data_IF_735598619340
#
_entry.id   IF_735598619340
#
_cell.length_a   1.000
_cell.length_b   1.000
_cell.length_c   1.000
_cell.angle_alpha   90.00
_cell.angle_beta   90.00
_cell.angle_gamma   90.00
#
_symmetry.space_group_name_H-M   'P 1'
#
loop_
_entity.id
_entity.type
_entity.pdbx_description
1 polymer ?
#
# COMPACT_ATOMS: atom_id res chain seq x y z
N UNK A 1 0.89 35.81 4.26
CA UNK A 1 0.92 33.95 3.33
C UNK A 1 2.17 33.75 2.94
N UNK A 2 3.30 34.59 2.78
CA UNK A 2 4.86 34.44 2.80
C UNK A 2 5.11 33.49 3.34
N UNK A 3 5.04 33.26 4.81
CA UNK A 3 5.40 32.49 5.83
C UNK A 3 4.98 30.92 5.57
N UNK A 4 3.60 30.78 5.10
CA UNK A 4 3.06 29.31 5.03
C UNK A 4 3.70 29.01 3.39
N UNK A 5 3.85 29.31 2.57
CA UNK A 5 4.52 28.92 1.14
C UNK A 5 6.26 29.14 1.41
N UNK A 6 7.02 29.96 2.27
CA UNK A 6 8.46 29.66 2.46
C UNK A 6 8.45 28.13 2.81
N UNK A 7 7.76 27.69 4.05
CA UNK A 7 7.31 26.49 4.97
C UNK A 7 6.92 25.35 3.87
N UNK A 8 5.95 25.72 2.91
CA UNK A 8 6.19 24.48 2.10
C UNK A 8 6.79 24.64 0.57
N UNK A 9 7.92 24.95 0.26
CA UNK A 9 8.79 24.88 -0.56
C UNK A 9 10.01 24.59 0.47
N UNK A 10 10.43 24.42 1.38
CA UNK A 10 11.07 24.24 2.06
C UNK A 10 10.96 22.96 2.43
N UNK A 11 9.79 22.50 2.72
CA UNK A 11 8.94 20.35 2.77
C UNK A 11 9.30 19.77 1.71
N UNK A 12 9.06 20.56 0.14
CA UNK A 12 9.36 20.43 -0.58
C UNK A 12 10.61 20.13 -1.23
N UNK A 13 11.37 20.97 -1.27
CA UNK A 13 13.16 20.64 -0.79
C UNK A 13 13.52 19.93 0.09
N UNK A 14 12.93 19.49 1.34
CA UNK A 14 13.61 18.51 2.42
C UNK A 14 12.83 16.89 1.60
N UNK A 15 11.47 17.05 0.76
CA UNK A 15 10.93 15.70 0.82
C UNK A 15 12.25 14.58 -0.53
N UNK A 16 12.79 15.92 -1.44
CA UNK A 16 13.26 15.05 -2.51
C UNK A 16 14.94 14.37 -2.12
N UNK A 17 15.08 14.41 -0.47
CA UNK A 17 15.93 13.90 0.11
C UNK A 17 15.74 12.29 0.14
N UNK A 18 14.60 11.96 0.30
CA UNK A 18 13.93 11.04 0.59
C UNK A 18 14.15 9.92 -0.88
N UNK A 19 15.19 8.72 -1.04
CA UNK A 19 15.35 7.83 -1.65
C UNK A 19 14.04 6.77 -2.33
N UNK A 20 12.94 6.34 -1.35
CA UNK A 20 12.05 6.03 -1.73
C UNK A 20 10.52 7.31 -2.17
N UNK A 21 9.90 7.65 -2.83
CA UNK A 21 9.22 7.97 -3.47
C UNK A 21 7.84 8.01 -2.65
N UNK A 22 7.71 6.65 -2.24
CA UNK A 22 6.20 6.54 -1.61
C UNK A 22 6.31 7.60 -0.02
N UNK A 23 7.95 7.22 0.35
CA UNK A 23 7.69 8.36 1.36
C UNK A 23 8.34 9.52 1.31
N UNK A 24 8.49 10.20 0.33
CA UNK A 24 7.91 11.32 0.04
C UNK A 24 6.92 12.03 -0.31
N UNK A 25 6.16 11.24 -0.43
CA UNK A 25 4.72 11.69 -0.56
C UNK A 25 3.92 11.27 1.12
N UNK A 26 4.37 10.45 1.58
CA UNK A 26 4.03 10.40 3.01
C UNK A 26 4.49 11.75 4.28
N UNK A 27 5.88 12.13 3.63
CA UNK A 27 6.48 13.25 4.51
C UNK A 27 5.18 14.35 4.00
N UNK A 28 5.43 14.57 2.80
CA UNK A 28 4.67 15.73 2.46
C UNK A 28 3.18 15.65 3.11
N UNK A 29 2.43 14.68 3.31
CA UNK A 29 1.19 14.32 3.51
C UNK A 29 0.57 14.44 5.22
N UNK A 30 1.51 13.95 5.89
CA UNK A 30 2.19 14.71 7.40
C UNK A 30 2.51 15.98 7.84
N UNK A 31 2.97 16.51 7.32
CA UNK A 31 3.20 17.59 7.53
C UNK A 31 1.96 18.70 7.00
N UNK A 32 1.94 18.49 5.52
CA UNK A 32 0.78 19.43 5.18
C UNK A 32 -0.34 19.18 6.23
N UNK A 33 -0.72 18.30 6.36
CA UNK A 33 -1.87 17.83 7.07
C UNK A 33 -2.10 18.56 8.73
N UNK A 34 -0.34 18.32 9.32
CA UNK A 34 -0.62 19.29 10.25
C UNK A 34 -0.31 20.72 10.15
N UNK A 35 0.21 21.32 9.17
CA UNK A 35 -0.54 22.59 8.75
C UNK A 35 -1.68 23.18 8.65
N UNK A 36 -2.78 22.21 8.30
CA UNK A 36 -4.25 22.05 8.34
C UNK A 36 -4.63 21.98 9.39
N UNK A 37 -4.16 21.33 10.43
CA UNK A 37 -4.74 20.92 11.48
C UNK A 37 -4.69 21.90 12.64
N UNK A 38 -3.74 22.94 12.59
CA UNK A 38 -2.51 23.69 13.37
C UNK A 38 -3.40 25.33 12.94
N UNK A 39 -3.42 25.60 11.48
CA UNK A 39 -4.45 26.84 11.18
C UNK A 39 -6.32 26.56 11.42
N UNK A 40 -6.22 25.70 11.24
CA UNK A 40 -8.11 25.31 12.04
C UNK A 40 -7.87 25.57 13.45
N UNK A 41 -7.01 25.11 14.60
CA UNK A 41 -7.00 25.73 15.78
C UNK A 41 -6.73 27.18 16.21
N UNK A 42 -6.26 28.11 14.88
CA UNK A 42 -5.46 29.40 15.50
C UNK A 42 -6.21 30.05 15.19
N UNK A 43 -6.68 31.31 15.47
CA UNK A 43 -6.60 32.43 14.85
C UNK A 43 -6.09 32.56 13.08
N UNK A 44 -4.75 31.86 12.51
CA UNK A 44 -4.86 32.06 11.26
C UNK A 44 -5.88 31.56 10.49
N UNK A 45 -6.86 30.74 10.92
CA UNK A 45 -8.19 30.47 10.40
C UNK A 45 -8.67 31.51 9.83
N UNK A 46 -9.02 32.73 10.52
CA UNK A 46 -9.77 33.90 10.01
C UNK A 46 -8.75 34.57 9.11
N UNK A 47 -7.18 34.64 9.32
CA UNK A 47 -6.70 35.57 8.18
C UNK A 47 -6.08 34.97 6.79
N UNK A 48 -6.27 33.63 7.39
CA UNK A 48 -5.99 32.67 5.61
C UNK A 48 -7.72 32.46 5.59
N UNK A 49 -8.29 32.09 5.77
CA UNK A 49 -9.46 31.50 4.94
C UNK A 49 -10.55 30.30 4.83
N UNK A 50 -11.58 29.80 4.92
CA UNK A 50 -11.64 28.17 4.58
C UNK A 50 -11.21 27.88 3.18
N UNK A 51 -10.91 28.62 2.05
CA UNK A 51 -10.11 28.16 1.24
C UNK A 51 -9.58 27.83 0.98
N UNK A 52 -8.62 28.28 1.94
CA UNK A 52 -7.06 28.00 2.01
C UNK A 52 -6.73 26.53 2.90
N UNK A 53 -7.84 26.27 3.65
CA UNK A 53 -7.90 25.28 4.27
C UNK A 53 -8.12 24.19 3.54
N UNK A 54 -9.31 24.53 2.51
CA UNK A 54 -10.09 23.33 1.67
C UNK A 54 -9.33 22.85 0.44
N UNK A 55 -8.09 24.20 0.26
CA UNK A 55 -7.13 23.78 -1.15
C UNK A 55 -6.46 22.74 -0.50
N UNK A 56 -5.45 23.12 0.79
CA UNK A 56 -4.12 22.18 1.68
C UNK A 56 -5.42 20.64 2.07
N UNK A 57 -6.59 20.63 2.43
CA UNK A 57 -6.73 19.20 2.03
C UNK A 57 -6.68 18.33 1.23
N UNK A 58 -7.14 18.77 -0.02
CA UNK A 58 -7.23 18.32 -1.32
C UNK A 58 -5.49 18.29 -1.41
N UNK A 59 -4.24 18.40 -1.41
CA UNK A 59 -3.33 18.29 -1.28
C UNK A 59 -2.73 17.08 -0.24
N UNK A 60 -3.05 17.38 0.64
CA UNK A 60 -3.06 15.95 1.70
C UNK A 60 -3.48 14.90 0.80
N UNK A 61 -4.88 14.80 0.51
CA UNK A 61 -5.32 13.82 -0.17
C UNK A 61 -4.98 13.10 -1.47
N UNK A 62 -4.11 14.43 -2.19
CA UNK A 62 -3.14 13.56 -3.33
C UNK A 62 -2.01 13.19 -3.18
N UNK A 63 -1.73 13.59 -2.00
CA UNK A 63 -0.03 12.73 -1.87
C UNK A 63 -0.47 11.08 -0.65
N UNK A 64 -1.64 11.07 -0.34
CA UNK A 64 -2.41 10.09 0.40
C UNK A 64 -2.36 9.31 -1.14
N UNK A 65 -2.73 9.27 -2.16
CA UNK A 65 -3.50 8.96 -3.24
C UNK A 65 -2.19 8.24 -4.01
N UNK A 66 -1.16 9.21 -4.42
CA UNK A 66 0.29 9.13 -5.03
C UNK A 66 1.48 8.40 -3.92
N UNK A 67 0.93 8.01 -2.93
CA UNK A 67 2.00 7.15 -2.01
C UNK A 67 1.23 5.99 -1.79
N UNK A 68 -0.23 5.80 -2.09
CA UNK A 68 -0.91 4.51 -2.47
C UNK A 68 -0.53 4.26 -3.93
N UNK A 69 -0.52 4.67 -5.19
CA UNK A 69 -0.12 4.60 -5.98
C UNK A 69 1.54 4.00 -6.64
N UNK A 70 2.48 5.03 -5.74
CA UNK A 70 3.49 4.30 -5.91
C UNK A 70 3.90 3.17 -4.90
N UNK A 71 3.66 2.79 -3.85
CA UNK A 71 4.16 2.22 -2.75
C UNK A 71 3.45 0.50 -3.47
N UNK A 72 1.88 0.77 -3.99
CA UNK A 72 1.23 -0.95 -4.07
C UNK A 72 1.10 -1.08 -4.98
N UNK A 73 1.36 -0.07 -6.33
CA UNK A 73 1.53 -0.70 -7.46
C UNK A 73 1.95 -2.29 -8.27
N UNK A 74 3.26 -2.36 -7.70
CA UNK A 74 3.88 -3.74 -7.89
C UNK A 74 3.25 -4.93 -7.61
N UNK A 75 2.46 -4.85 -5.81
CA UNK A 75 2.66 -5.69 -5.58
C UNK A 75 0.71 -6.21 -6.31
N UNK A 76 0.49 -4.91 -6.51
CA UNK A 76 -1.82 -4.74 -6.75
C UNK A 76 -1.16 -5.78 -8.14
N UNK A 77 -0.17 -5.38 -9.05
CA UNK A 77 -0.17 -5.63 -10.71
C UNK A 77 0.43 -7.14 -10.57
N UNK A 78 1.41 -7.69 -9.67
CA UNK A 78 1.71 -9.62 -9.04
C UNK A 78 0.36 -10.03 -8.85
N UNK A 79 -1.05 -9.09 -8.61
CA UNK A 79 -2.32 -10.15 -8.32
C UNK A 79 -3.12 -10.11 -9.12
N UNK A 80 -2.67 -9.42 -10.36
CA UNK A 80 -3.72 -9.65 -11.63
C UNK A 80 -3.39 -10.49 -12.49
N UNK A 81 -4.86 -10.74 -13.07
CA UNK A 81 -4.56 -11.75 -13.99
C UNK A 81 -3.47 -11.65 -15.48
N UNK A 82 -3.36 -10.13 -15.69
CA UNK A 82 -2.74 -9.81 -16.69
C UNK A 82 -1.30 -10.79 -17.05
N UNK A 83 -0.89 -10.87 -17.64
CA UNK A 83 0.14 -11.46 -18.02
C UNK A 83 0.31 -13.01 -17.66
N UNK A 84 -0.85 -13.92 -17.32
CA UNK A 84 -0.97 -15.07 -16.85
C UNK A 84 -1.14 -15.83 -18.31
N UNK A 85 -1.85 -15.04 -19.19
CA UNK A 85 -2.83 -15.50 -20.10
C UNK A 85 -1.71 -15.56 -21.21
N UNK A 86 -0.04 -16.11 -21.58
CA UNK A 86 0.66 -15.72 -23.10
C UNK A 86 -0.22 -17.15 -23.56
N UNK A 87 -0.69 -16.87 -24.68
CA UNK A 87 -1.00 -18.18 -25.52
C UNK A 87 0.11 -18.38 -26.76
N UNK A 88 0.84 -19.39 -26.35
CA UNK A 88 1.65 -20.08 -27.84
C UNK A 88 0.70 -21.59 -27.21
N UNK A 89 0.45 -22.18 -28.72
CA UNK A 89 -0.42 -23.31 -28.95
C UNK A 89 -0.27 -24.82 -29.28
N UNK A 90 -1.23 -25.42 -29.32
CA UNK A 90 -0.63 -26.92 -28.79
C UNK A 90 -1.77 -27.88 -28.56
N UNK A 91 -2.82 -27.95 -29.61
CA UNK A 91 -3.29 -29.39 -29.61
C UNK A 91 -4.27 -30.39 -28.48
N UNK A 92 -5.43 -30.02 -28.63
CA UNK A 92 -6.44 -31.13 -28.59
C UNK A 92 -6.83 -32.17 -27.47
N UNK A 93 -7.75 -32.35 -26.83
CA UNK A 93 -8.48 -33.71 -26.52
C UNK A 93 -8.85 -33.68 -24.77
N UNK A 94 -9.62 -33.18 -24.32
CA UNK A 94 -10.39 -33.94 -23.54
C UNK A 94 -11.23 -33.21 -22.44
N UNK A 95 -12.65 -33.37 -23.00
CA UNK A 95 -13.94 -33.09 -22.40
C UNK A 95 -13.47 -33.65 -20.94
N UNK A 96 -13.80 -32.47 -19.59
CA UNK A 96 -14.45 -33.01 -18.89
C UNK A 96 -14.68 -31.77 -17.79
N UNK A 97 -15.45 -30.57 -16.97
CA UNK A 97 -16.50 -29.98 -16.51
C UNK A 97 -15.37 -28.91 -15.44
N UNK A 98 -14.56 -28.10 -15.74
CA UNK A 98 -13.34 -27.73 -15.07
C UNK A 98 -12.84 -26.26 -15.68
N UNK A 99 -13.31 -25.54 -14.68
CA UNK A 99 -12.66 -24.36 -14.94
C UNK A 99 -11.05 -23.42 -15.30
N UNK A 100 -10.36 -24.25 -15.72
CA UNK A 100 -9.02 -24.24 -16.77
C UNK A 100 -8.48 -23.24 -17.16
N UNK A 101 -8.33 -21.88 -16.33
CA UNK A 101 -7.66 -21.24 -17.14
C UNK A 101 -6.56 -21.64 -17.56
N UNK A 102 -6.13 -21.69 -18.96
CA UNK A 102 -4.48 -22.72 -19.68
C UNK A 102 -3.56 -21.33 -18.61
N UNK A 103 -3.36 -21.25 -17.76
CA UNK A 103 -2.10 -20.56 -16.60
C UNK A 103 -1.06 -21.81 -16.13
N UNK A 104 -0.20 -21.52 -16.40
CA UNK A 104 0.80 -22.28 -16.12
C UNK A 104 0.64 -22.67 -14.28
N UNK A 105 0.62 -23.63 -14.15
CA UNK A 105 0.74 -24.03 -12.47
C UNK A 105 2.43 -23.24 -12.18
N UNK A 106 3.21 -23.75 -12.66
CA UNK A 106 4.64 -23.03 -12.40
C UNK A 106 4.22 -21.36 -12.36
N UNK A 107 4.01 -20.98 -13.24
CA UNK A 107 3.86 -19.20 -13.07
C UNK A 107 2.97 -19.01 -12.14
N UNK A 108 2.19 -19.48 -11.51
CA UNK A 108 0.92 -19.13 -10.02
C UNK A 108 1.68 -19.39 -9.23
N UNK A 109 2.19 -20.33 -8.90
CA UNK A 109 3.34 -19.98 -7.73
C UNK A 109 4.94 -19.46 -7.97
N UNK A 110 5.12 -19.07 -9.09
CA UNK A 110 5.58 -17.84 -9.46
C UNK A 110 5.31 -16.57 -8.40
N UNK A 111 4.19 -16.92 -8.86
CA UNK A 111 3.29 -15.10 -7.98
C UNK A 111 3.31 -15.37 -6.87
N UNK A 112 2.88 -16.12 -6.53
CA UNK A 112 2.77 -16.07 -4.85
C UNK A 112 4.19 -16.30 -4.09
N UNK A 113 5.19 -16.41 -4.72
CA UNK A 113 6.57 -16.34 -4.42
C UNK A 113 7.05 -14.92 -4.35
N UNK A 114 6.92 -13.98 -5.44
CA UNK A 114 7.03 -12.73 -5.61
C UNK A 114 6.08 -11.96 -4.71
N UNK A 115 4.87 -12.56 -4.63
CA UNK A 115 3.99 -11.50 -3.67
C UNK A 115 4.63 -11.59 -2.22
N UNK A 116 4.65 -12.80 -1.99
CA UNK A 116 5.23 -12.66 -0.60
C UNK A 116 6.62 -11.98 -0.23
N UNK A 117 7.87 -12.05 -1.49
CA UNK A 117 8.57 -10.84 -1.22
C UNK A 117 8.32 -9.70 -0.81
N UNK A 118 7.58 -9.24 -2.20
CA UNK A 118 7.05 -7.69 -1.78
C UNK A 118 6.62 -7.32 -0.67
N UNK A 119 5.27 -8.15 0.26
CA UNK A 119 4.60 -7.87 1.04
C UNK A 119 5.75 -7.87 1.96
N UNK A 120 6.39 -8.60 2.40
CA UNK A 120 7.49 -8.50 3.46
C UNK A 120 8.63 -7.33 3.05
N UNK A 121 8.71 -6.87 1.93
CA UNK A 121 9.54 -6.20 1.53
C UNK A 121 9.00 -4.58 2.10
N UNK A 122 7.56 -4.62 1.97
CA UNK A 122 6.85 -3.38 2.00
C UNK A 122 6.53 -3.81 3.54
N UNK A 123 6.19 -4.32 4.52
CA UNK A 123 5.98 -4.44 5.64
C UNK A 123 6.82 -4.09 6.38
N UNK A 124 7.95 -4.92 6.20
CA UNK A 124 9.69 -4.61 6.89
C UNK A 124 10.16 -2.84 7.28
N UNK A 125 9.94 -1.97 5.59
CA UNK A 125 10.14 -1.03 5.20
C UNK A 125 8.65 0.16 6.14
N UNK A 126 7.32 -0.02 5.97
CA UNK A 126 6.45 1.05 6.15
C UNK A 126 5.93 0.59 7.44
N UNK A 127 6.40 -0.27 7.96
CA UNK A 127 6.12 -0.29 9.90
C UNK A 127 6.98 0.46 10.75
N UNK A 128 8.17 1.17 10.02
CA UNK A 128 9.05 1.55 10.55
C UNK A 128 9.11 3.20 10.46
N UNK A 129 7.96 3.71 9.13
CA UNK A 129 7.65 4.83 9.39
C UNK A 129 6.84 5.23 10.39
N UNK A 130 6.26 6.87 10.31
CA UNK A 130 4.90 6.91 11.23
C UNK A 130 4.70 8.03 10.41
N UNK A 131 3.32 7.82 10.46
CA UNK A 131 1.93 9.47 10.73
C UNK A 131 1.92 9.62 12.24
N UNK A 132 2.14 10.42 12.00
CA UNK A 132 1.31 10.93 13.44
C UNK A 132 0.17 10.73 14.10
N UNK A 133 -0.36 11.63 13.69
CA UNK A 133 -2.09 11.85 13.58
C UNK A 133 -2.65 10.49 13.25
N UNK A 134 -3.63 10.06 14.45
CA UNK A 134 -3.96 8.86 14.34
C UNK A 134 -4.92 8.29 13.51
N UNK A 135 -5.90 9.43 13.04
CA UNK A 135 -6.87 9.68 12.00
C UNK A 135 -6.19 9.16 10.62
N UNK A 136 -5.41 9.94 10.67
CA UNK A 136 -4.99 9.68 8.66
C UNK A 136 -4.35 8.75 8.84
N UNK A 137 -3.46 8.12 9.71
CA UNK A 137 -3.16 6.60 9.57
C UNK A 137 -4.04 5.43 9.92
N UNK A 138 -5.22 5.64 10.25
CA UNK A 138 -6.15 4.61 10.14
C UNK A 138 -6.60 4.96 8.75
N UNK A 139 -6.92 6.04 8.28
CA UNK A 139 -7.46 6.13 6.85
C UNK A 139 -6.62 5.72 5.31
N UNK A 140 -5.18 5.53 5.70
CA UNK A 140 -4.47 5.24 4.97
C UNK A 140 -4.41 3.95 5.26
N UNK A 141 -4.11 3.43 6.45
CA UNK A 141 -4.89 1.38 6.73
C UNK A 141 -6.09 1.11 6.12
N UNK A 142 -6.76 1.93 6.42
CA UNK A 142 -7.92 1.35 5.64
C UNK A 142 -8.02 1.33 4.16
N UNK A 143 -7.36 2.46 3.66
CA UNK A 143 -7.53 2.30 2.21
C UNK A 143 -6.30 1.72 1.29
N UNK A 144 -5.78 1.12 2.16
CA UNK A 144 -4.55 0.38 1.19
C UNK A 144 -4.92 -1.32 1.69
N UNK A 145 -6.07 -1.54 3.01
CA UNK A 145 -6.39 -2.81 3.05
C UNK A 145 -7.76 -2.74 1.39
N UNK A 146 -8.19 -1.87 1.39
CA UNK A 146 -9.18 -1.87 0.81
C UNK A 146 -9.31 -2.25 -0.86
N UNK A 147 -7.89 -1.48 -1.02
CA UNK A 147 -7.59 -1.97 -2.37
C UNK A 147 -6.68 -3.76 -2.37
N UNK A 148 -6.20 -4.28 -1.38
CA UNK A 148 -5.21 -5.13 -1.21
C UNK A 148 -5.87 -6.71 -0.87
N UNK A 149 -6.74 -6.52 -0.05
CA UNK A 149 -7.70 -7.53 0.35
C UNK A 149 -8.90 -7.97 -0.88
N UNK A 150 -9.35 -7.31 -1.31
CA UNK A 150 -9.98 -7.40 -2.42
C UNK A 150 -9.17 -8.27 -3.79
N UNK A 151 -8.30 -7.83 -3.85
CA UNK A 151 -7.58 -8.07 -5.03
C UNK A 151 -6.72 -9.66 -4.18
N UNK A 152 -6.30 -9.79 -3.89
CA UNK A 152 -5.61 -11.28 -2.80
C UNK A 152 -6.40 -12.06 -2.74
N UNK A 153 -7.75 -11.79 -2.31
CA UNK A 153 -8.84 -12.89 -2.14
C UNK A 153 -8.88 -13.34 -3.10
N UNK A 154 -9.48 -12.45 -4.30
CA UNK A 154 -9.54 -13.41 -4.89
C UNK A 154 -8.77 -13.97 -6.34
N UNK A 155 -7.34 -13.61 -6.29
CA UNK A 155 -6.41 -14.47 -6.75
C UNK A 155 -6.34 -15.43 -6.25
N UNK A 156 -6.59 -15.91 -4.49
CA UNK A 156 -5.98 -17.36 -3.85
C UNK A 156 -7.64 -17.78 -3.77
N UNK A 157 -8.85 -17.38 -4.14
CA UNK A 157 -10.16 -18.10 -4.50
C UNK A 157 -10.03 -18.95 -5.90
N UNK A 158 -9.10 -17.87 -6.96
CA UNK A 158 -9.03 -18.33 -8.37
C UNK A 158 -7.96 -19.69 -8.79
N UNK A 159 -6.82 -19.30 -7.56
CA UNK A 159 -5.53 -20.46 -7.90
C UNK A 159 -4.85 -20.78 -7.12
N UNK A 160 -5.50 -20.95 -4.99
CA UNK A 160 -5.25 -21.49 -4.82
C UNK A 160 -5.20 -22.84 -4.80
N UNK A 161 -6.37 -23.25 -5.27
CA UNK A 161 -6.72 -24.91 -5.36
C UNK A 161 -5.74 -25.73 -5.97
N UNK A 162 -5.23 -24.63 -7.11
CA UNK A 162 -3.64 -25.22 -8.14
C UNK A 162 -2.46 -25.33 -7.93
N UNK A 163 -2.17 -25.04 -6.68
CA UNK A 163 -1.16 -24.64 -5.82
C UNK A 163 -1.62 -25.66 -4.50
N UNK A 164 -2.25 -25.82 -3.69
CA UNK A 164 -2.48 -26.32 -2.43
C UNK A 164 -2.65 -27.78 -3.00
N UNK A 165 -3.54 -28.19 -4.28
CA UNK A 165 -2.87 -29.99 -4.54
C UNK A 165 -1.79 -30.41 -4.54
N UNK A 166 -0.85 -29.15 -4.66
CA UNK A 166 0.65 -29.66 -4.59
C UNK A 166 1.18 -30.61 -3.15
N UNK A 167 2.69 -30.49 -3.36
CA UNK A 167 3.52 -31.27 -1.78
C UNK A 167 3.98 -30.24 -1.05
N UNK A 168 3.29 -29.31 -1.30
CA UNK A 168 4.32 -28.02 -0.31
C UNK A 168 3.46 -26.33 -0.79
N UNK A 169 2.08 -26.85 -0.13
CA UNK A 169 1.15 -25.37 -0.27
C UNK A 169 2.06 -24.38 0.77
N UNK A 170 2.52 -24.50 1.77
CA UNK A 170 2.47 -23.36 2.80
C UNK A 170 3.75 -22.63 2.34
N UNK A 171 4.58 -23.16 1.58
CA UNK A 171 5.51 -22.72 0.34
C UNK A 171 5.19 -21.66 0.20
N UNK A 172 4.15 -21.54 -0.66
CA UNK A 172 3.54 -20.84 -1.58
C UNK A 172 2.64 -19.25 -1.36
N UNK A 173 1.96 -20.18 -0.77
CA UNK A 173 0.63 -19.38 0.19
C UNK A 173 0.85 -19.15 1.80
N UNK A 174 1.27 -18.59 2.18
CA UNK A 174 1.99 -17.89 3.05
C UNK A 174 0.86 -17.18 4.07
N UNK A 175 0.10 -16.34 3.37
CA UNK A 175 -0.97 -15.03 4.55
C UNK A 175 -2.31 -15.84 3.98
N UNK A 176 -2.90 -15.38 5.24
CA UNK A 176 -4.21 -15.68 4.94
C UNK A 176 -4.98 -14.34 4.52
N UNK A 177 -6.01 -13.86 3.98
CA UNK A 177 -6.47 -12.08 4.39
C UNK A 177 -6.42 -11.50 5.12
N UNK A 178 -6.73 -12.15 6.39
CA UNK A 178 -7.22 -12.07 7.72
C UNK A 178 -5.36 -11.72 8.43
N UNK A 179 -4.55 -12.97 8.33
CA UNK A 179 -2.75 -12.35 8.47
C UNK A 179 -2.76 -10.59 7.83
N UNK A 180 -2.54 -10.57 6.57
CA UNK A 180 -2.57 -9.85 5.55
C UNK A 180 -3.17 -8.59 6.54
N UNK A 181 -3.99 -8.36 6.88
CA UNK A 181 -4.76 -7.11 7.64
C UNK A 181 -4.39 -7.05 8.90
N UNK A 182 -4.10 -8.04 9.67
CA UNK A 182 -3.30 -7.87 11.02
C UNK A 182 -2.50 -6.77 10.64
N UNK A 183 -1.08 -7.30 9.87
CA UNK A 183 0.10 -7.05 9.35
C UNK A 183 -0.60 -5.50 9.16
N UNK A 184 -1.33 -5.29 8.22
CA UNK A 184 -1.21 -3.53 7.56
C UNK A 184 -2.12 -2.84 9.01
N UNK A 185 -2.37 -3.57 9.77
CA UNK A 185 -2.75 -2.67 11.32
C UNK A 185 -1.67 -2.37 11.92
N UNK A 186 -0.28 -3.04 11.51
CA UNK A 186 0.93 -2.38 12.42
C UNK A 186 1.80 -1.44 11.34
N UNK A 187 1.32 -1.14 10.04
CA UNK A 187 1.96 0.27 9.71
C UNK A 187 1.76 2.11 10.33
N UNK A 188 2.62 2.33 9.88
CA UNK A 188 2.98 3.67 10.03
C UNK A 188 3.26 3.81 11.37
N UNK A 189 3.20 2.90 12.77
CA UNK A 189 3.49 3.08 14.17
C UNK A 189 4.74 3.60 14.56
N UNK A 190 5.57 3.62 13.55
CA UNK A 190 7.25 3.76 13.97
C UNK A 190 7.42 3.00 14.56
N UNK A 191 8.93 2.56 14.95
CA UNK A 191 9.48 1.87 16.23
C UNK A 191 8.70 2.33 17.40
N UNK A 192 8.07 1.68 18.08
CA UNK A 192 7.47 1.78 19.20
C UNK A 192 9.38 1.07 19.90
N UNK A 193 9.71 2.59 20.14
CA UNK A 193 10.87 2.42 21.24
C UNK A 193 10.21 1.76 22.65
N UNK A 194 10.52 0.03 22.39
CA UNK A 194 10.15 -0.77 23.78
C UNK A 194 11.21 -0.37 23.81
N UNK A 195 11.09 0.29 25.57
CA UNK A 195 12.29 0.92 26.25
C UNK A 195 13.52 -0.20 26.54
N UNK A 196 14.38 -0.10 25.87
CA UNK A 196 15.36 -1.22 26.43
C UNK A 196 15.14 -0.84 28.05
N UNK A 197 15.40 -2.03 28.60
CA UNK A 197 15.33 -1.93 29.86
C UNK A 197 16.69 -2.16 30.25
N UNK A 198 17.01 -1.21 31.21
CA UNK A 198 18.15 -1.22 31.70
C UNK A 198 19.38 -0.78 30.95
#
# INVERSE_FOLDING_TARGET
MRIMQALQTNLDGKSKQYKDPALTHLFLMNNIHYMVRSVRRSEAKDLLGDDWVQRHRRIVQQHANQYKRTAWSKILQTLSVQGLTSSGGGSAMSGDGGNSSGVSRALIKDRFKIFNVQFEELHQKQSQWTVPDSELRESLRLAVAEVLLPAYRSFIKRFGPLVEAGKTPAKYIRYTAEDLERMLGEFFEGKTLIESKR
#
